data_IF_036592139964
#
_entry.id   IF_036592139964
#
_cell.length_a   1.000
_cell.length_b   1.000
_cell.length_c   1.000
_cell.angle_alpha   90.00
_cell.angle_beta   90.00
_cell.angle_gamma   90.00
#
_symmetry.space_group_name_H-M   'P 1'
#
loop_
_entity.id
_entity.type
_entity.pdbx_description
1 polymer ?
#
# COMPACT_ATOMS: atom_id res chain seq x y z
N UNK A 1 0.15 9.89 -0.35
CA UNK A 1 0.81 8.29 0.04
C UNK A 1 0.08 7.46 -0.84
N UNK A 2 -0.58 7.20 -1.47
CA UNK A 2 -1.70 6.35 -2.08
C UNK A 2 -1.60 6.60 -3.62
N UNK A 3 -1.06 7.50 -4.06
CA UNK A 3 -0.46 7.58 -5.24
C UNK A 3 0.65 7.00 -5.53
N UNK A 4 1.65 6.99 -4.13
CA UNK A 4 3.36 6.16 -4.76
C UNK A 4 3.34 4.59 -4.05
N UNK A 5 2.16 4.54 -3.30
CA UNK A 5 1.93 3.05 -3.22
C UNK A 5 1.42 2.72 -4.68
N UNK A 6 0.40 3.20 -5.55
CA UNK A 6 -0.56 2.71 -6.51
C UNK A 6 1.22 2.95 -7.99
N UNK A 7 1.99 3.73 -7.32
CA UNK A 7 3.05 3.18 -8.31
C UNK A 7 4.14 2.32 -8.18
N UNK A 8 3.82 1.71 -7.13
CA UNK A 8 4.81 0.74 -6.47
C UNK A 8 4.12 -0.27 -7.03
N UNK A 9 2.76 -0.52 -7.11
CA UNK A 9 1.88 -1.56 -7.34
C UNK A 9 2.00 -1.71 -9.22
N UNK A 10 2.07 -0.91 -9.48
CA UNK A 10 2.40 -0.29 -11.48
C UNK A 10 3.79 -1.14 -11.78
N UNK A 11 4.92 -0.53 -10.62
CA UNK A 11 6.26 -1.60 -10.93
C UNK A 11 6.08 -3.15 -10.79
N UNK A 12 5.54 -3.61 -9.97
CA UNK A 12 5.38 -4.94 -9.73
C UNK A 12 4.35 -5.60 -11.29
N UNK A 13 3.27 -5.09 -11.60
CA UNK A 13 2.45 -5.14 -12.69
C UNK A 13 3.35 -5.37 -14.01
N UNK A 14 4.26 -4.00 -14.24
CA UNK A 14 5.23 -4.16 -14.83
C UNK A 14 5.99 -5.10 -15.29
N UNK A 15 6.57 -5.86 -14.23
CA UNK A 15 7.29 -6.84 -13.90
C UNK A 15 7.17 -7.95 -14.19
N UNK A 16 5.89 -8.18 -14.12
CA UNK A 16 5.15 -9.33 -14.33
C UNK A 16 4.74 -10.43 -13.14
N UNK A 17 4.78 -9.68 -11.87
CA UNK A 17 4.80 -10.01 -10.38
C UNK A 17 2.86 -10.18 -10.12
N UNK A 18 2.83 -9.65 -10.36
CA UNK A 18 0.96 -9.64 -10.70
C UNK A 18 0.12 -8.85 -11.61
N UNK A 19 -0.79 -8.92 -11.54
CA UNK A 19 -1.72 -8.17 -12.49
C UNK A 19 -3.14 -7.20 -11.53
N UNK A 20 -3.23 -6.89 -11.78
CA UNK A 20 -4.47 -5.77 -11.53
C UNK A 20 -6.02 -6.73 -11.29
N UNK A 21 -6.03 -7.34 -12.24
CA UNK A 21 -7.10 -8.31 -11.85
C UNK A 21 -7.22 -9.33 -10.94
N UNK A 22 -5.65 -9.92 -10.66
CA UNK A 22 -5.52 -10.68 -9.45
C UNK A 22 -6.10 -10.67 -8.24
N UNK A 23 -7.10 -11.63 -7.91
CA UNK A 23 -7.72 -11.66 -6.23
C UNK A 23 -6.62 -11.64 -5.43
N UNK A 24 -6.51 -10.89 -4.60
CA UNK A 24 -6.08 -10.92 -3.24
C UNK A 24 -5.59 -12.14 -2.93
N UNK A 25 -6.34 -13.30 -2.58
CA UNK A 25 -6.58 -14.77 -2.17
C UNK A 25 -5.69 -15.71 -2.90
N UNK A 26 -5.01 -14.68 -3.95
CA UNK A 26 -4.01 -15.46 -4.83
C UNK A 26 -2.29 -15.31 -3.89
N UNK A 27 -2.49 -14.08 -3.70
CA UNK A 27 -1.16 -14.39 -2.65
C UNK A 27 -1.43 -14.08 -0.65
N UNK A 28 -2.90 -13.91 -0.73
CA UNK A 28 -3.26 -13.76 1.02
C UNK A 28 -4.48 -14.78 0.78
N UNK A 29 -4.38 -16.16 1.02
CA UNK A 29 -5.62 -16.68 1.24
C UNK A 29 -6.53 -16.70 2.67
N UNK A 30 -5.94 -16.20 3.31
CA UNK A 30 -6.58 -15.99 4.50
C UNK A 30 -7.65 -14.76 4.36
N UNK A 31 -7.46 -13.60 3.58
CA UNK A 31 -8.05 -12.68 3.47
C UNK A 31 -9.47 -12.62 2.74
N UNK A 32 -9.72 -14.11 2.14
CA UNK A 32 -11.07 -13.97 1.46
C UNK A 32 -12.05 -14.28 2.39
N UNK A 33 -12.00 -14.42 3.83
CA UNK A 33 -13.21 -14.75 5.15
C UNK A 33 -14.33 -13.33 4.27
N UNK A 34 -15.49 -14.42 4.98
CA UNK A 34 -16.57 -12.80 5.34
C UNK A 34 -16.47 -12.17 3.64
N UNK A 35 -16.72 -13.02 2.51
CA UNK A 35 -17.16 -12.15 1.38
C UNK A 35 -15.65 -11.32 0.60
N UNK A 36 -14.73 -11.98 0.93
CA UNK A 36 -13.78 -11.50 0.52
C UNK A 36 -13.10 -12.00 -0.68
N UNK A 37 -13.59 -13.10 -0.96
CA UNK A 37 -12.45 -13.92 -2.20
C UNK A 37 -12.66 -13.41 -3.46
N UNK A 38 -13.81 -12.41 -3.59
CA UNK A 38 -13.67 -11.90 -5.25
C UNK A 38 -12.35 -10.65 -5.28
N UNK A 39 -12.69 -10.26 -4.32
CA UNK A 39 -11.71 -8.83 -4.51
C UNK A 39 -10.42 -8.67 -4.97
N UNK A 40 -10.31 -7.85 -6.27
CA UNK A 40 -9.03 -7.95 -6.58
C UNK A 40 -7.95 -6.87 -6.12
N UNK A 41 -6.69 -7.09 -6.68
CA UNK A 41 -5.85 -5.92 -6.14
C UNK A 41 -6.43 -4.58 -6.72
N UNK A 42 -7.27 -3.92 -8.45
CA UNK A 42 -7.66 -3.31 -8.73
C UNK A 42 -8.96 -2.58 -8.13
N UNK A 43 -10.02 -3.57 -7.27
CA UNK A 43 -10.68 -3.00 -6.34
C UNK A 43 -10.36 -2.73 -4.93
N UNK A 44 -8.62 -2.93 -4.84
CA UNK A 44 -8.15 -2.08 -3.72
C UNK A 44 -7.49 -0.60 -3.65
N UNK A 45 -7.26 -0.75 -5.15
CA UNK A 45 -6.54 0.66 -5.86
C UNK A 45 -8.04 1.36 -6.48
N UNK A 46 -9.10 1.40 -6.41
CA UNK A 46 -9.98 2.08 -6.74
C UNK A 46 -10.72 2.56 -5.58
N UNK A 47 -10.99 1.87 -4.28
CA UNK A 47 -11.38 2.03 -3.36
C UNK A 47 -12.64 1.08 -3.26
N UNK A 48 -12.81 0.11 -4.10
CA UNK A 48 -13.87 -0.64 -4.43
C UNK A 48 -14.46 -2.08 -3.30
N UNK A 49 -13.11 -2.23 -2.97
CA UNK A 49 -13.06 -3.21 -1.52
C UNK A 49 -14.08 -3.38 -0.80
N UNK A 50 -14.84 -2.27 -0.49
CA UNK A 50 -15.67 -2.35 0.43
C UNK A 50 -15.29 -2.40 1.69
N UNK A 51 -14.40 -1.85 2.09
CA UNK A 51 -13.49 -1.72 3.67
C UNK A 51 -13.20 0.06 3.65
N UNK A 52 -14.24 0.80 3.79
CA UNK A 52 -13.36 2.00 3.95
C UNK A 52 -12.36 2.48 5.64
N UNK A 53 -13.31 1.52 6.68
CA UNK A 53 -13.13 1.16 7.59
C UNK A 53 -12.90 -0.22 8.35
N UNK A 54 -12.43 -0.12 9.57
CA UNK A 54 -12.52 -1.65 10.33
C UNK A 54 -13.59 -1.61 11.98
N UNK A 55 -14.08 -2.44 12.19
CA UNK A 55 -15.18 -2.43 13.57
C UNK A 55 -13.78 -2.50 14.50
N UNK A 56 -12.92 -3.18 14.25
CA UNK A 56 -12.04 -3.12 15.60
C UNK A 56 -11.42 -1.78 15.87
N UNK A 57 -11.48 -1.55 16.79
CA UNK A 57 -10.76 -0.24 17.41
C UNK A 57 -8.94 -0.31 17.28
N UNK A 58 -8.36 0.57 16.70
CA UNK A 58 -6.91 0.21 16.37
C UNK A 58 -6.03 1.41 16.88
N UNK A 59 -5.48 0.57 17.93
CA UNK A 59 -4.67 1.62 19.08
C UNK A 59 -3.04 2.10 17.81
N UNK A 60 -2.35 2.62 18.38
CA UNK A 60 -1.02 3.52 17.40
C UNK A 60 0.02 2.34 17.95
N UNK A 61 -0.35 1.39 18.64
CA UNK A 61 0.78 0.50 18.76
C UNK A 61 0.08 -1.04 17.61
N UNK A 62 -1.24 -1.34 17.71
CA UNK A 62 -1.56 -1.92 16.81
C UNK A 62 -1.31 -1.46 15.62
N UNK A 63 -1.42 -0.22 15.00
CA UNK A 63 -1.01 0.04 13.69
C UNK A 63 0.52 -0.04 13.36
N UNK A 64 1.17 -0.70 14.37
CA UNK A 64 2.61 -0.68 13.72
C UNK A 64 2.94 -2.22 13.80
N UNK A 65 2.29 -3.16 14.24
CA UNK A 65 2.24 -4.53 14.55
C UNK A 65 1.38 -5.28 13.02
N UNK A 66 2.68 -5.56 11.89
CA UNK A 66 1.97 -5.91 10.67
C UNK A 66 1.12 -7.50 10.88
N UNK A 67 1.23 -8.22 11.99
CA UNK A 67 0.74 -8.90 12.01
C UNK A 67 -0.59 -9.05 12.60
N UNK A 68 -0.76 -8.31 13.61
CA UNK A 68 -2.23 -7.82 14.29
C UNK A 68 -2.95 -7.39 13.06
N UNK A 69 -2.73 -6.08 12.36
CA UNK A 69 -3.36 -5.90 11.12
C UNK A 69 -3.64 -6.22 10.42
N UNK A 70 -2.82 -7.51 9.82
CA UNK A 70 -3.27 -8.74 9.08
C UNK A 70 -4.54 -9.77 9.91
N UNK A 71 -4.86 -10.10 10.78
CA UNK A 71 -5.82 -10.31 11.35
C UNK A 71 -7.12 -9.31 11.55
N UNK A 72 -7.03 -8.61 12.11
CA UNK A 72 -7.99 -7.21 11.55
C UNK A 72 -8.37 -7.08 10.47
N UNK A 73 -8.08 -7.21 9.26
CA UNK A 73 -8.44 -7.43 7.99
C UNK A 73 -8.73 -8.49 7.27
N UNK A 74 -8.70 -9.68 8.03
CA UNK A 74 -9.05 -11.25 7.70
C UNK A 74 -10.49 -11.36 8.07
N UNK A 75 -10.10 -10.67 9.69
CA UNK A 75 -12.17 -11.30 9.88
C UNK A 75 -12.83 -10.23 9.86
N UNK A 76 -12.05 -8.59 8.73
CA UNK A 76 -13.08 -7.64 8.60
C UNK A 76 -14.17 -8.14 7.51
N UNK A 77 -15.41 -7.74 7.35
CA UNK A 77 -16.67 -7.81 6.74
C UNK A 77 -16.54 -6.58 5.98
N UNK A 78 -16.91 -6.87 4.14
CA UNK A 78 -17.10 -5.59 3.62
C UNK A 78 -18.19 -4.47 3.81
N UNK A 79 -18.37 -3.52 3.98
CA UNK A 79 -19.34 -2.59 4.16
C UNK A 79 -20.35 -2.79 3.37
N UNK A 80 -20.30 -2.56 2.53
CA UNK A 80 -20.59 -3.30 1.29
C UNK A 80 -20.08 -4.07 0.09
N UNK A 81 -21.09 -4.79 -0.88
CA UNK A 81 -20.85 -5.42 -1.99
C UNK A 81 -19.25 -5.40 -2.41
N UNK A 82 -17.81 -5.85 -2.44
CA UNK A 82 -17.07 -5.88 -3.26
C UNK A 82 -17.40 -5.45 -4.62
N UNK A 83 -17.20 -4.01 -5.58
CA UNK A 83 -17.47 -3.50 -7.03
C UNK A 83 -18.55 -3.12 -7.12
N UNK A 84 -19.68 -2.95 -5.43
CA UNK A 84 -20.63 -2.38 -6.27
C UNK A 84 -20.70 -0.94 -6.45
N UNK A 85 -19.70 -0.49 -5.31
CA UNK A 85 -19.44 1.30 -5.45
C UNK A 85 -18.15 1.50 -4.99
N UNK A 86 -17.97 2.65 -5.60
CA UNK A 86 -16.43 3.78 -4.88
C UNK A 86 -16.78 3.89 -3.17
N UNK A 87 -16.17 3.54 -2.48
CA UNK A 87 -16.20 4.17 -1.07
C UNK A 87 -14.90 4.58 -0.59
N UNK A 88 -14.57 5.50 -0.43
CA UNK A 88 -12.72 5.92 -0.27
C UNK A 88 -12.62 5.40 1.31
N UNK A 89 -10.59 4.79 0.56
CA UNK A 89 -10.44 4.32 2.13
C UNK A 89 -9.38 5.01 2.67
N UNK A 90 -9.75 6.58 3.46
CA UNK A 90 -8.79 6.85 4.10
C UNK A 90 -7.54 6.79 4.78
N UNK A 91 -7.45 6.02 5.56
CA UNK A 91 -6.83 4.83 6.62
C UNK A 91 -6.38 3.62 6.07
N UNK A 92 -7.43 2.66 6.04
CA UNK A 92 -7.24 1.20 5.44
C UNK A 92 -7.22 1.23 3.84
N UNK A 93 -6.34 1.73 2.70
CA UNK A 93 -5.84 1.69 2.07
C UNK A 93 -4.53 1.54 1.97
N UNK A 94 -3.27 2.03 2.76
CA UNK A 94 -2.48 2.01 3.27
C UNK A 94 -1.95 0.39 3.78
N UNK A 95 -2.97 -0.04 4.93
CA UNK A 95 -3.00 -1.35 5.18
C UNK A 95 -3.27 -2.21 4.18
N UNK A 96 -4.26 -2.19 3.54
CA UNK A 96 -4.53 -2.98 2.63
C UNK A 96 -3.39 -3.11 1.32
N UNK A 97 -3.13 -1.74 0.63
CA UNK A 97 -2.11 -2.41 -0.05
C UNK A 97 -1.03 -2.94 0.40
N UNK A 98 -0.20 -2.46 1.45
CA UNK A 98 1.04 -2.84 1.92
C UNK A 98 0.46 -4.41 2.43
N UNK A 99 0.05 -4.57 3.17
CA UNK A 99 0.19 -6.25 3.12
C UNK A 99 -0.41 -7.32 1.94
N UNK A 100 -1.10 -6.66 0.35
CA UNK A 100 -0.92 -7.27 -0.31
C UNK A 100 0.80 -7.04 -0.95
N UNK A 101 1.10 -5.93 -0.96
CA UNK A 101 2.34 -5.57 -1.06
C UNK A 101 3.86 -6.77 -0.84
N UNK A 102 3.75 -6.53 0.45
CA UNK A 102 4.93 -7.55 1.15
C UNK A 102 4.47 -9.13 0.81
N UNK A 103 3.46 -9.53 0.31
CA UNK A 103 2.87 -10.75 -0.27
C UNK A 103 3.33 -11.00 -1.74
N UNK A 104 3.49 -10.07 -2.66
CA UNK A 104 3.74 -10.03 -3.93
C UNK A 104 5.32 -9.93 -3.63
N UNK A 105 5.79 -9.06 -3.15
CA UNK A 105 7.13 -8.70 -2.85
C UNK A 105 7.82 -9.75 -2.72
N UNK A 106 8.67 -10.52 -3.22
CA UNK A 106 10.37 -11.67 -3.58
C UNK A 106 10.92 -11.92 -2.08
N UNK A 107 11.22 -10.41 -1.72
CA UNK A 107 12.19 -9.87 -0.79
C UNK A 107 10.73 -9.73 0.74
N UNK A 108 9.44 -9.85 0.75
CA UNK A 108 8.58 -9.23 1.28
C UNK A 108 8.44 -7.77 2.30
N UNK A 109 9.05 -6.89 1.37
CA UNK A 109 9.17 -5.20 1.79
C UNK A 109 8.24 -4.97 2.23
N UNK A 110 7.72 -4.04 2.68
CA UNK A 110 6.32 -3.44 2.84
C UNK A 110 6.43 -2.32 1.31
N UNK A 111 5.43 -1.29 1.22
CA UNK A 111 5.71 -0.25 0.22
C UNK A 111 6.55 0.53 0.64
N UNK A 112 6.33 1.38 1.38
CA UNK A 112 7.42 2.11 2.24
C UNK A 112 9.16 1.52 2.13
N UNK A 113 8.97 0.30 1.84
CA UNK A 113 10.67 -0.15 1.89
C UNK A 113 11.49 0.22 0.10
N UNK A 114 10.65 -0.93 -0.46
CA UNK A 114 10.36 -0.96 -1.85
C UNK A 114 10.38 0.33 -2.38
N UNK A 115 9.50 1.40 -2.12
CA UNK A 115 9.39 2.88 -2.45
C UNK A 115 11.07 3.40 -2.24
N UNK A 116 11.66 3.41 -1.28
CA UNK A 116 12.52 4.08 -1.08
C UNK A 116 13.79 2.89 -1.79
N UNK A 117 13.95 1.68 -1.88
CA UNK A 117 14.89 1.53 -2.57
C UNK A 117 14.99 1.07 -3.87
N UNK A 118 13.64 1.03 -4.62
CA UNK A 118 13.89 1.07 -5.96
C UNK A 118 13.26 2.38 -6.53
N UNK A 119 12.98 3.51 -5.93
CA UNK A 119 12.94 4.22 -6.73
C UNK A 119 13.10 6.00 -5.90
N UNK A 120 13.14 5.88 -4.66
CA UNK A 120 13.82 7.00 -3.67
C UNK A 120 15.30 7.04 -4.34
N UNK A 121 15.75 5.95 -4.11
CA UNK A 121 17.70 5.77 -3.55
C UNK A 121 18.07 5.82 -5.31
N UNK A 122 17.22 4.85 -6.19
CA UNK A 122 17.94 4.98 -7.33
C UNK A 122 17.82 5.82 -8.09
N UNK A 123 16.72 7.16 -7.93
CA UNK A 123 16.66 8.34 -8.69
C UNK A 123 17.62 9.40 -7.83
N UNK A 124 18.65 9.12 -7.28
CA UNK A 124 19.54 9.77 -6.52
C UNK A 124 18.22 10.82 -5.97
N UNK A 125 18.61 11.30 -4.31
CA UNK A 125 17.93 12.73 -3.66
C UNK A 125 18.46 13.87 -4.44
N UNK A 126 18.99 14.50 -5.35
CA UNK A 126 19.23 16.06 -5.83
C UNK A 126 18.00 16.28 -6.38
N UNK A 127 16.61 15.76 -6.35
CA UNK A 127 15.02 16.42 -6.44
C UNK A 127 14.93 17.60 -5.68
N UNK A 128 15.49 17.72 -4.12
CA UNK A 128 14.97 18.75 -2.90
C UNK A 128 16.20 19.47 -2.14
N UNK A 129 17.99 18.76 -2.40
CA UNK A 129 18.62 19.30 -1.89
C UNK A 129 20.00 20.83 -2.26
N UNK A 130 19.42 21.08 -3.57
CA UNK A 130 20.14 22.21 -3.69
C UNK A 130 19.62 23.48 -3.71
N UNK A 131 19.34 23.93 -2.56
CA UNK A 131 18.90 24.94 -1.99
C UNK A 131 19.81 25.56 -0.92
N UNK A 132 21.21 24.57 -0.51
CA UNK A 132 21.71 24.74 0.83
C UNK A 132 23.35 25.29 0.03
N UNK A 133 23.46 24.99 -1.20
CA UNK A 133 24.69 25.97 -2.05
C UNK A 133 25.09 26.99 -2.55
N UNK A 134 24.09 28.19 -1.84
CA UNK A 134 24.22 29.27 -1.80
C UNK A 134 24.97 30.05 -0.87
N UNK A 135 25.10 29.79 0.82
CA UNK A 135 25.77 30.00 1.55
C UNK A 135 27.08 30.02 1.49
N UNK A 136 27.72 29.28 0.74
CA UNK A 136 29.42 29.24 0.49
C UNK A 136 29.93 30.37 -0.67
N UNK A 137 28.71 31.12 -1.27
CA UNK A 137 29.80 31.87 -2.13
C UNK A 137 29.37 33.42 -2.14
N UNK A 138 29.39 33.82 -0.64
CA UNK A 138 29.56 35.10 -0.23
C UNK A 138 30.60 34.94 0.84
N UNK A 139 31.95 35.40 -0.11
CA UNK A 139 32.71 36.06 0.34
C UNK A 139 33.15 37.54 0.72
N UNK A 140 33.18 38.10 1.86
CA UNK A 140 33.50 39.72 1.74
C UNK A 140 35.14 39.37 2.10
N UNK A 141 35.72 40.55 1.26
CA UNK A 141 37.05 40.73 1.59
C UNK A 141 37.20 41.45 3.02
#
# INVERSE_FOLDING_TARGET
MQSLAAICVAMKVYRGECSYSDKVTRFWPEFGKNGKEEITIDMILTHQAGLPYFDEDITLDDAKDKAKISKIIEEESPKHPPGSQIAYHPITFGWLIDQVFCRIDAKHRSVGEFFREEIRDKLGTNCYQKTLILKQLCLPI
#
